data_IF_116035664001
#
_entry.id   IF_116035664001
#
_cell.length_a   1.000
_cell.length_b   1.000
_cell.length_c   1.000
_cell.angle_alpha   90.00
_cell.angle_beta   90.00
_cell.angle_gamma   90.00
#
_symmetry.space_group_name_H-M   'P 1'
#
loop_
_entity.id
_entity.type
_entity.pdbx_description
1 polymer ?
#
# COMPACT_ATOMS: atom_id res chain seq x y z
N UNK A 1 13.09 -9.67 30.60
CA UNK A 1 12.33 -9.14 31.88
C UNK A 1 13.12 -7.94 32.02
N UNK A 2 11.81 -6.92 31.29
CA UNK A 2 11.70 -5.51 31.86
C UNK A 2 10.90 -5.12 33.14
N UNK A 3 11.29 -4.87 34.45
CA UNK A 3 10.52 -4.53 35.62
C UNK A 3 9.95 -3.70 35.37
N UNK A 4 8.52 -3.34 35.44
CA UNK A 4 7.36 -2.16 35.88
C UNK A 4 7.54 -2.19 37.17
N UNK A 5 8.16 -0.85 37.54
CA UNK A 5 8.00 -0.23 38.72
C UNK A 5 6.92 0.63 38.73
N UNK A 6 5.69 -0.35 39.37
CA UNK A 6 4.46 0.64 39.82
C UNK A 6 4.29 1.53 40.83
N UNK A 7 4.97 2.87 40.63
CA UNK A 7 5.23 3.92 42.29
C UNK A 7 3.79 3.80 42.75
N UNK A 8 3.44 3.81 44.03
CA UNK A 8 2.57 4.18 44.39
C UNK A 8 1.53 5.29 44.35
N UNK A 9 2.63 6.68 43.86
CA UNK A 9 1.86 7.92 43.67
C UNK A 9 1.90 8.01 42.29
N UNK A 10 0.96 7.49 41.41
CA UNK A 10 0.37 8.30 40.29
C UNK A 10 1.63 8.74 38.61
N UNK A 11 2.54 8.16 38.60
CA UNK A 11 3.77 8.48 38.02
C UNK A 11 4.67 7.45 37.05
N UNK A 12 4.37 7.32 35.95
CA UNK A 12 5.56 6.22 34.70
C UNK A 12 6.97 7.20 35.08
N UNK A 13 8.12 6.43 35.41
CA UNK A 13 9.53 7.02 35.09
C UNK A 13 9.94 6.93 33.44
N UNK A 14 10.35 7.41 32.70
CA UNK A 14 11.04 7.79 31.32
C UNK A 14 12.55 6.62 31.37
N UNK A 15 12.94 6.09 30.77
CA UNK A 15 13.86 5.10 30.17
C UNK A 15 15.02 6.48 30.62
N UNK A 16 15.05 7.65 30.76
CA UNK A 16 15.72 8.63 30.83
C UNK A 16 16.18 9.08 32.78
N UNK A 17 14.99 8.39 33.28
CA UNK A 17 15.05 9.13 34.54
C UNK A 17 13.77 10.09 35.37
N UNK A 18 12.99 10.87 33.96
CA UNK A 18 12.37 11.55 34.56
C UNK A 18 11.09 11.38 34.73
N UNK A 19 9.96 11.46 35.40
CA UNK A 19 8.72 10.82 36.24
C UNK A 19 8.05 11.90 35.36
N UNK A 20 6.99 11.44 34.41
CA UNK A 20 6.18 11.79 33.42
C UNK A 20 4.42 11.41 34.44
N UNK A 21 3.52 12.13 34.27
CA UNK A 21 2.21 11.59 34.71
C UNK A 21 1.51 10.61 34.04
N UNK A 22 0.70 10.34 34.93
CA UNK A 22 0.03 9.07 34.28
C UNK A 22 -1.03 9.55 32.65
N UNK A 23 -1.39 10.57 32.48
CA UNK A 23 -2.32 11.06 31.69
C UNK A 23 -1.43 11.06 30.44
N UNK A 24 -0.20 11.79 31.18
CA UNK A 24 0.53 11.81 29.46
C UNK A 24 1.32 10.47 29.05
N UNK A 25 1.44 9.57 29.82
CA UNK A 25 1.94 8.42 29.23
C UNK A 25 0.88 7.54 28.69
N UNK A 26 -0.10 7.69 29.13
CA UNK A 26 -1.71 6.84 28.36
C UNK A 26 -1.80 8.12 27.17
N UNK A 27 -1.54 8.93 26.95
CA UNK A 27 -1.50 10.00 25.54
C UNK A 27 -1.22 9.33 24.32
N UNK A 28 0.65 9.75 25.30
CA UNK A 28 1.48 9.20 24.43
C UNK A 28 1.57 7.61 23.87
N UNK A 29 0.99 6.65 24.55
CA UNK A 29 0.71 5.42 23.95
C UNK A 29 -0.57 5.09 23.02
N UNK A 30 -1.83 6.27 23.43
CA UNK A 30 -2.59 6.19 22.33
C UNK A 30 -2.24 6.54 21.13
N UNK A 31 -1.55 8.23 21.05
CA UNK A 31 -0.51 8.29 20.21
C UNK A 31 0.36 7.35 18.79
N UNK A 32 0.86 6.81 19.72
CA UNK A 32 1.75 5.15 19.27
C UNK A 32 1.07 4.68 18.80
N UNK A 33 0.07 4.16 19.20
CA UNK A 33 -1.08 3.16 18.86
C UNK A 33 -1.72 3.49 17.44
N UNK A 34 -2.28 5.04 17.47
CA UNK A 34 -2.85 5.82 16.42
C UNK A 34 -1.94 5.46 15.25
N UNK A 35 -0.45 6.00 14.94
CA UNK A 35 0.54 5.67 14.30
C UNK A 35 0.64 4.32 13.72
N UNK A 36 0.76 3.60 14.47
CA UNK A 36 1.18 2.21 14.47
C UNK A 36 -0.19 1.43 13.37
N UNK A 37 -1.42 1.93 13.67
CA UNK A 37 -2.51 1.98 12.84
C UNK A 37 -2.76 2.14 11.72
N UNK A 38 -2.20 3.77 11.88
CA UNK A 38 -2.00 4.62 9.87
C UNK A 38 -1.26 3.73 9.19
N UNK A 39 -0.17 3.49 9.95
CA UNK A 39 1.58 2.96 9.48
C UNK A 39 1.02 1.62 8.52
N UNK A 40 0.39 0.71 9.22
CA UNK A 40 0.27 -0.93 8.79
C UNK A 40 -1.38 -0.65 7.76
N UNK A 41 -2.08 0.38 7.79
CA UNK A 41 -2.90 0.48 6.36
C UNK A 41 -2.10 1.68 5.45
N UNK A 42 -1.20 1.88 5.77
CA UNK A 42 -0.49 2.66 4.36
C UNK A 42 0.39 1.55 3.88
N UNK A 43 0.96 0.42 4.61
CA UNK A 43 1.69 -0.33 3.98
C UNK A 43 0.72 -1.91 3.47
N UNK A 44 -0.43 -1.94 3.79
CA UNK A 44 -1.46 -2.61 3.20
C UNK A 44 -1.85 -1.90 1.94
N UNK A 45 -2.01 -0.83 1.80
CA UNK A 45 -2.30 -0.03 0.56
C UNK A 45 -1.53 -0.15 -0.36
N UNK A 46 -0.26 0.74 0.07
CA UNK A 46 1.37 0.14 -1.30
C UNK A 46 1.32 -1.01 -1.43
N UNK A 47 1.21 -1.84 -0.98
CA UNK A 47 1.36 -3.83 -0.82
C UNK A 47 0.13 -4.15 -2.29
N UNK A 48 -0.66 -3.45 -2.01
CA UNK A 48 -1.94 -3.70 -3.25
C UNK A 48 -1.66 -3.05 -3.81
N UNK A 49 -1.62 -1.89 -4.24
CA UNK A 49 -0.45 -0.80 -5.35
C UNK A 49 0.06 -1.78 -6.30
N UNK A 50 1.40 -2.02 -5.47
CA UNK A 50 2.43 -2.86 -5.88
C UNK A 50 1.21 -4.42 -6.72
N UNK A 51 1.08 -4.86 -6.09
CA UNK A 51 0.21 -5.82 -6.38
C UNK A 51 -0.43 -5.69 -8.13
N UNK A 52 -1.31 -4.91 -7.76
CA UNK A 52 -2.19 -4.22 -8.87
C UNK A 52 -1.40 -3.86 -10.42
N UNK A 53 -0.16 -3.17 -9.71
CA UNK A 53 0.32 -2.85 -10.78
C UNK A 53 0.93 -4.31 -11.64
N UNK A 54 1.75 -4.82 -10.85
CA UNK A 54 2.16 -6.17 -11.54
C UNK A 54 1.17 -6.79 -12.35
N UNK A 55 0.55 -7.31 -12.08
CA UNK A 55 -0.93 -7.79 -12.31
C UNK A 55 -1.59 -7.35 -13.74
N UNK A 56 -1.51 -5.54 -13.99
CA UNK A 56 -1.90 -5.11 -14.89
C UNK A 56 -0.21 -5.37 -15.84
N UNK A 57 0.80 -5.12 -15.20
CA UNK A 57 1.63 -5.44 -16.52
C UNK A 57 1.98 -6.93 -17.22
N UNK A 58 1.41 -7.71 -16.23
CA UNK A 58 1.25 -8.95 -16.68
C UNK A 58 0.37 -9.17 -17.93
N UNK A 59 -0.67 -8.57 -17.73
CA UNK A 59 -2.23 -8.46 -18.78
C UNK A 59 -1.44 -7.59 -19.68
N UNK A 60 -1.13 -6.79 -19.96
CA UNK A 60 -0.43 -6.01 -20.64
C UNK A 60 0.53 -6.95 -21.97
N UNK A 61 1.21 -7.55 -21.15
CA UNK A 61 2.72 -8.43 -21.75
C UNK A 61 1.62 -9.62 -22.03
N UNK A 62 0.40 -9.92 -21.72
CA UNK A 62 -0.33 -11.11 -22.28
C UNK A 62 -1.16 -10.49 -23.31
N UNK A 63 -1.46 -9.48 -23.50
CA UNK A 63 -2.37 -8.72 -24.64
C UNK A 63 -1.69 -8.57 -25.51
N UNK A 64 -0.40 -7.74 -25.56
CA UNK A 64 0.61 -7.72 -26.60
C UNK A 64 1.00 -8.66 -27.63
N UNK A 65 1.05 -10.12 -26.59
CA UNK A 65 1.79 -11.51 -27.08
C UNK A 65 0.57 -11.51 -27.98
N UNK A 66 -0.73 -12.10 -27.50
CA UNK A 66 -1.75 -12.30 -28.40
C UNK A 66 -2.41 -11.06 -29.59
N UNK A 67 -2.10 -9.87 -29.37
CA UNK A 67 -1.93 -9.09 -30.51
C UNK A 67 -1.27 -9.27 -31.92
N UNK A 68 0.46 -9.59 -31.25
CA UNK A 68 1.56 -10.09 -32.18
C UNK A 68 0.80 -11.66 -32.99
N UNK A 69 0.36 -12.45 -32.75
CA UNK A 69 0.50 -13.16 -33.07
C UNK A 69 -1.20 -13.34 -33.69
N UNK A 70 -2.50 -12.41 -33.51
CA UNK A 70 -3.01 -11.77 -34.25
C UNK A 70 -3.07 -11.07 -35.46
N UNK A 71 -1.69 -9.99 -35.52
CA UNK A 71 -0.96 -9.62 -37.02
C UNK A 71 -0.67 -10.87 -37.69
N UNK A 72 -0.25 -11.61 -37.71
CA UNK A 72 0.30 -12.71 -38.41
C UNK A 72 -1.27 -13.50 -39.00
N UNK A 73 -2.49 -13.49 -38.67
CA UNK A 73 -3.36 -13.78 -38.80
C UNK A 73 -4.10 -12.66 -40.17
N UNK A 74 -4.19 -10.85 -39.19
CA UNK A 74 -5.30 -10.39 -39.68
C UNK A 74 -4.39 -9.09 -39.57
N UNK A 75 -3.44 -8.57 -40.97
CA UNK A 75 -2.67 -7.55 -40.50
C UNK A 75 -3.46 -5.95 -40.69
N UNK A 76 -4.21 -6.26 -41.37
CA UNK A 76 -5.45 -5.22 -41.58
C UNK A 76 -5.93 -4.38 -40.49
N UNK A 77 -5.92 -5.56 -38.90
CA UNK A 77 -6.64 -5.28 -37.59
C UNK A 77 -5.90 -4.40 -36.50
N UNK A 78 -4.38 -4.33 -37.31
CA UNK A 78 -3.21 -3.68 -36.22
C UNK A 78 -3.93 -2.28 -35.24
N UNK A 79 -4.34 -1.52 -36.03
CA UNK A 79 -4.91 -0.46 -35.41
C UNK A 79 -5.77 -0.56 -34.15
N UNK A 80 -6.86 -2.08 -34.37
CA UNK A 80 -7.43 -2.11 -33.41
C UNK A 80 -7.17 -2.82 -32.06
N UNK A 81 -6.01 -3.68 -32.11
CA UNK A 81 -5.23 -4.33 -31.71
C UNK A 81 -4.09 -2.95 -30.37
N UNK A 82 -3.94 -2.16 -31.04
CA UNK A 82 -3.28 -1.34 -30.38
C UNK A 82 -4.15 -0.47 -29.60
N UNK A 83 -5.61 0.04 -30.05
CA UNK A 83 -6.13 0.65 -28.95
C UNK A 83 -6.84 -0.17 -28.10
N UNK A 84 -7.22 -1.21 -28.01
CA UNK A 84 -7.18 -2.14 -26.91
C UNK A 84 -6.59 -2.68 -26.30
N UNK A 85 -5.04 -2.82 -26.22
CA UNK A 85 -4.31 -2.64 -25.46
C UNK A 85 -3.97 -0.79 -24.37
N UNK A 86 -4.03 -0.07 -24.81
CA UNK A 86 -3.56 1.08 -24.59
C UNK A 86 -4.79 0.98 -23.78
N UNK A 87 -6.66 1.42 -24.21
CA UNK A 87 -7.12 1.58 -23.60
C UNK A 87 -7.06 0.69 -22.14
N UNK A 88 -6.66 -0.45 -22.08
CA UNK A 88 -6.50 -1.18 -21.12
C UNK A 88 -5.88 -0.65 -19.90
N UNK A 89 -4.46 -0.33 -20.74
CA UNK A 89 -3.16 -0.15 -19.93
C UNK A 89 -3.74 1.09 -19.01
N UNK A 90 -4.56 2.18 -19.70
CA UNK A 90 -4.59 3.67 -19.34
C UNK A 90 -6.13 3.64 -18.15
N UNK A 91 -6.76 2.06 -18.33
CA UNK A 91 -7.79 1.95 -17.74
C UNK A 91 -7.28 1.25 -16.44
N UNK A 92 -6.71 0.56 -16.80
CA UNK A 92 -5.97 -0.35 -15.37
C UNK A 92 -4.66 0.66 -14.89
N UNK A 93 -3.98 1.48 -15.03
CA UNK A 93 -2.98 2.97 -14.08
C UNK A 93 -4.07 3.67 -13.49
N UNK A 94 -5.59 3.85 -14.36
CA UNK A 94 -6.23 5.09 -13.81
C UNK A 94 -7.22 4.45 -11.82
N UNK A 95 -7.12 2.93 -12.81
CA UNK A 95 -7.78 2.14 -11.15
C UNK A 95 -7.02 2.05 -10.40
N UNK A 96 -5.70 1.35 -10.32
CA UNK A 96 -4.96 1.60 -9.26
C UNK A 96 -4.23 2.89 -8.86
N UNK A 97 -3.97 4.34 -9.50
CA UNK A 97 -3.85 5.73 -8.85
C UNK A 97 -4.68 6.26 -7.97
N UNK A 98 -6.27 5.28 -7.94
CA UNK A 98 -7.55 5.81 -7.32
C UNK A 98 -7.86 4.31 -6.01
N UNK A 99 -6.41 3.67 -6.20
CA UNK A 99 -6.62 2.71 -4.88
C UNK A 99 -6.66 3.84 -3.90
N UNK A 100 -7.10 4.20 -2.80
CA UNK A 100 -6.69 4.19 -1.97
C UNK A 100 -6.95 3.54 -0.41
#
# INVERSE_FOLDING_TARGET
MSQEITTLFGGTTTGSGQRISNGVARQTKREAESIAARTELAQLTDNARAFLTSSALTNVGTLVSQAEQMLQIAPSGARYYELIINAYGVGAANAIARFS
#
